data_IF_900641917896
#
_entry.id   IF_900641917896
#
_cell.length_a   1.000
_cell.length_b   1.000
_cell.length_c   1.000
_cell.angle_alpha   90.00
_cell.angle_beta   90.00
_cell.angle_gamma   90.00
#
_symmetry.space_group_name_H-M   'P 1'
#
loop_
_entity.id
_entity.type
_entity.pdbx_description
1 polymer ?
#
# COMPACT_ATOMS: atom_id res chain seq x y z
N UNK A 1 17.64 3.66 17.52
CA UNK A 1 16.89 3.04 16.99
C UNK A 1 17.73 1.43 16.59
N UNK A 2 17.16 0.40 16.36
CA UNK A 2 17.86 -0.78 16.39
C UNK A 2 17.92 -0.94 14.96
N UNK A 3 19.55 -1.40 14.82
CA UNK A 3 19.56 -1.23 12.79
C UNK A 3 19.09 -2.48 12.15
N UNK A 4 18.22 -3.43 12.37
CA UNK A 4 17.46 -4.59 12.07
C UNK A 4 16.15 -3.79 11.25
N UNK A 5 15.47 -2.96 12.12
CA UNK A 5 14.24 -2.16 12.00
C UNK A 5 14.76 -1.36 10.90
N UNK A 6 15.42 -0.43 10.70
CA UNK A 6 15.89 0.25 9.70
C UNK A 6 16.38 -0.10 8.18
N UNK A 7 17.13 -1.83 8.25
CA UNK A 7 16.85 -2.76 7.00
C UNK A 7 15.54 -3.00 6.46
N UNK A 8 14.48 -3.52 7.51
CA UNK A 8 13.55 -3.68 6.67
C UNK A 8 12.70 -2.73 6.03
N UNK A 9 12.44 -1.07 7.07
CA UNK A 9 12.23 -0.37 6.47
C UNK A 9 12.24 0.57 4.56
N UNK A 10 13.73 0.26 4.45
CA UNK A 10 14.33 0.72 3.66
C UNK A 10 14.18 -0.29 2.35
N UNK A 11 14.09 -1.80 3.06
CA UNK A 11 13.77 -2.41 1.62
C UNK A 11 12.33 -2.71 1.43
N UNK A 12 11.61 -2.35 2.42
CA UNK A 12 9.89 -1.98 1.97
C UNK A 12 9.84 -0.68 0.80
N UNK A 13 10.90 0.56 1.42
CA UNK A 13 10.76 1.47 0.84
C UNK A 13 11.33 1.76 -0.57
N UNK A 14 12.67 0.82 -0.64
CA UNK A 14 12.84 0.39 -2.11
C UNK A 14 11.71 -0.44 -2.75
N UNK A 15 11.20 -1.88 -2.34
CA UNK A 15 10.38 -2.18 -3.01
C UNK A 15 9.29 -0.81 -3.29
N UNK A 16 8.79 -0.06 -2.59
CA UNK A 16 7.57 0.99 -2.33
C UNK A 16 8.12 2.21 -3.58
N UNK A 17 9.00 1.72 -4.19
CA UNK A 17 9.96 2.89 -4.82
C UNK A 17 9.72 2.19 -6.49
N UNK A 18 10.34 0.71 -6.57
CA UNK A 18 10.35 0.03 -7.54
C UNK A 18 8.97 -0.82 -8.26
N UNK A 19 7.95 -1.00 -7.50
CA UNK A 19 6.90 -1.29 -7.89
C UNK A 19 4.87 -0.65 -7.58
N UNK A 20 4.95 -0.01 -8.38
CA UNK A 20 3.65 1.12 -8.01
C UNK A 20 2.56 0.40 -7.87
N UNK A 21 1.46 0.82 -7.48
CA UNK A 21 0.21 -0.34 -7.31
C UNK A 21 -0.38 -0.78 -8.59
N UNK A 22 -0.04 0.18 -9.51
CA UNK A 22 -0.45 -0.25 -11.17
C UNK A 22 0.12 -1.94 -10.88
N UNK A 23 1.54 -2.01 -11.01
CA UNK A 23 2.28 -2.97 -10.79
C UNK A 23 2.02 -4.18 -10.27
N UNK A 24 1.73 -3.69 -8.80
CA UNK A 24 1.54 -4.94 -7.82
C UNK A 24 -0.06 -5.22 -8.50
N UNK A 25 -0.97 -4.82 -8.59
CA UNK A 25 -2.02 -5.42 -9.69
C UNK A 25 -1.87 -5.89 -10.55
N UNK A 26 -1.07 -5.84 -11.61
CA UNK A 26 -0.76 -7.01 -12.89
C UNK A 26 -0.25 -8.13 -12.17
N UNK A 27 1.03 -7.76 -11.54
CA UNK A 27 1.60 -8.80 -11.48
C UNK A 27 0.56 -9.83 -10.08
N UNK A 28 -0.68 -9.48 -9.56
CA UNK A 28 -1.71 -10.53 -8.98
C UNK A 28 -2.45 -10.76 -10.09
N UNK A 29 -2.68 -10.52 -11.26
CA UNK A 29 -3.69 -10.95 -12.03
C UNK A 29 -2.85 -12.01 -12.88
N UNK A 30 -1.82 -11.58 -13.37
CA UNK A 30 -0.95 -12.59 -13.94
C UNK A 30 -0.45 -13.93 -12.92
N UNK A 31 0.01 -13.95 -12.09
CA UNK A 31 -0.28 -15.02 -10.66
C UNK A 31 -1.42 -15.99 -10.17
N UNK A 32 -2.93 -14.76 -10.63
CA UNK A 32 -4.23 -15.38 -10.52
C UNK A 32 -4.08 -16.33 -12.23
N UNK A 33 -3.95 -15.54 -13.36
CA UNK A 33 -3.94 -16.25 -14.69
C UNK A 33 -2.50 -17.75 -14.72
N UNK A 34 -1.64 -17.90 -13.68
CA UNK A 34 -0.86 -18.73 -14.11
C UNK A 34 -1.46 -19.96 -12.85
N UNK A 35 -1.96 -19.75 -12.00
CA UNK A 35 -2.90 -20.67 -10.98
C UNK A 35 -4.21 -21.24 -11.54
N UNK A 36 -4.95 -20.34 -13.00
CA UNK A 36 -6.16 -20.91 -13.46
C UNK A 36 -5.31 -21.62 -14.80
N UNK A 37 -3.92 -21.70 -15.06
CA UNK A 37 -3.66 -22.23 -16.59
C UNK A 37 -2.90 -23.46 -15.56
N UNK A 38 -3.08 -23.83 -14.29
CA UNK A 38 -2.58 -24.63 -13.90
C UNK A 38 -3.84 -25.99 -13.31
N UNK A 39 -4.65 -24.90 -12.75
CA UNK A 39 -6.06 -25.63 -12.85
C UNK A 39 -6.39 -26.33 -14.30
N UNK A 40 -6.51 -25.84 -15.22
CA UNK A 40 -7.26 -26.40 -16.78
C UNK A 40 -5.89 -27.11 -17.30
N UNK A 41 -4.57 -27.08 -16.93
CA UNK A 41 -4.18 -28.33 -17.29
C UNK A 41 -3.79 -29.40 -16.80
N UNK A 42 -4.30 -29.75 -15.52
CA UNK A 42 -4.40 -30.43 -14.56
C UNK A 42 -5.62 -31.44 -14.26
N UNK A 43 -6.73 -30.38 -14.47
CA UNK A 43 -7.76 -30.20 -14.28
C UNK A 43 -8.77 -30.37 -12.72
N UNK A 44 -7.84 -29.67 -12.00
CA UNK A 44 -7.78 -29.86 -10.44
C UNK A 44 -8.13 -28.35 -10.17
N UNK A 45 -8.73 -28.57 -8.62
CA UNK A 45 -9.05 -27.17 -8.07
C UNK A 45 -7.87 -26.77 -7.44
N UNK A 46 -6.68 -27.49 -6.58
CA UNK A 46 -5.95 -26.96 -6.18
C UNK A 46 -4.33 -27.24 -6.06
N UNK A 47 -3.66 -27.48 -5.45
CA UNK A 47 -2.16 -28.21 -5.47
C UNK A 47 -2.28 -29.29 -4.14
N UNK A 48 -3.20 -29.26 -3.31
CA UNK A 48 -3.58 -30.58 -2.63
C UNK A 48 -3.94 -31.53 -3.76
N UNK A 49 -5.48 -31.01 -4.06
CA UNK A 49 -5.58 -32.56 -5.06
C UNK A 49 -4.86 -32.85 -5.86
N UNK A 50 -3.94 -32.01 -7.00
CA UNK A 50 -2.47 -32.69 -7.47
C UNK A 50 -2.14 -33.41 -6.71
N UNK A 51 -1.65 -33.07 -5.96
CA UNK A 51 -0.33 -33.85 -4.39
C UNK A 51 -1.27 -35.73 -4.37
N UNK A 52 -2.73 -35.30 -4.56
CA UNK A 52 -2.95 -36.68 -4.31
C UNK A 52 -2.86 -37.68 -5.80
N UNK A 53 -3.14 -36.68 -6.85
CA UNK A 53 -3.51 -37.54 -7.95
C UNK A 53 -2.16 -37.93 -8.86
N UNK A 54 -1.17 -37.72 -8.51
CA UNK A 54 0.08 -37.85 -8.71
C UNK A 54 1.32 -39.15 -8.60
N UNK A 55 1.39 -40.11 -9.20
CA UNK A 55 2.06 -41.28 -8.91
C UNK A 55 3.62 -40.84 -8.83
N UNK A 56 4.32 -41.76 -8.34
CA UNK A 56 5.70 -41.31 -8.16
C UNK A 56 6.78 -41.62 -9.67
N UNK A 57 7.22 -40.67 -9.90
CA UNK A 57 8.01 -40.40 -11.31
C UNK A 57 7.79 -39.60 -11.76
N UNK A 58 6.48 -39.14 -11.80
CA UNK A 58 5.30 -37.94 -12.85
C UNK A 58 6.03 -36.80 -12.66
N UNK A 59 6.08 -36.10 -14.28
CA UNK A 59 7.05 -34.90 -13.91
C UNK A 59 5.71 -33.64 -13.21
N UNK A 60 4.98 -34.10 -13.00
CA UNK A 60 3.46 -32.64 -12.32
C UNK A 60 4.89 -33.17 -10.93
N UNK A 61 5.38 -33.65 -9.86
CA UNK A 61 5.65 -32.67 -8.99
C UNK A 61 6.55 -31.69 -8.61
N UNK A 62 7.27 -31.48 -10.30
CA UNK A 62 8.04 -30.05 -10.26
C UNK A 62 6.49 -28.65 -10.32
N UNK A 63 5.95 -29.20 -11.21
CA UNK A 63 4.90 -28.10 -11.15
C UNK A 63 3.90 -27.96 -9.68
N UNK A 64 3.94 -29.08 -8.84
CA UNK A 64 3.77 -28.70 -7.27
C UNK A 64 4.24 -27.80 -6.37
N UNK A 65 5.52 -28.01 -6.55
CA UNK A 65 6.68 -26.71 -6.67
C UNK A 65 6.08 -24.88 -6.69
N UNK A 66 5.99 -25.23 -8.03
CA UNK A 66 5.91 -23.87 -8.92
C UNK A 66 4.87 -23.31 -8.20
N UNK A 67 3.41 -24.05 -8.41
CA UNK A 67 2.00 -23.91 -7.79
C UNK A 67 1.93 -23.12 -6.52
N UNK A 68 2.73 -23.47 -5.33
CA UNK A 68 3.01 -23.62 -3.93
C UNK A 68 3.96 -22.05 -3.82
N UNK A 69 4.87 -21.91 -4.96
CA UNK A 69 5.52 -20.58 -5.01
C UNK A 69 4.84 -19.36 -5.67
N UNK A 70 3.94 -19.74 -6.22
CA UNK A 70 2.35 -18.38 -7.00
C UNK A 70 1.59 -18.15 -6.23
N UNK A 71 1.14 -19.14 -5.08
CA UNK A 71 0.32 -18.78 -3.95
C UNK A 71 0.85 -17.98 -3.17
N UNK A 72 2.08 -18.55 -2.73
CA UNK A 72 2.63 -17.87 -2.23
C UNK A 72 2.84 -15.83 -2.51
N UNK A 73 3.42 -16.12 -3.50
CA UNK A 73 3.63 -14.98 -4.16
C UNK A 73 2.55 -13.88 -4.07
N UNK A 74 1.64 -14.29 -4.34
CA UNK A 74 -0.02 -13.90 -4.79
C UNK A 74 -0.34 -13.50 -3.22
N UNK A 75 -0.35 -14.23 -2.17
CA UNK A 75 -0.63 -13.66 -0.75
C UNK A 75 0.48 -12.19 -0.59
N UNK A 76 1.31 -11.99 -0.97
CA UNK A 76 2.45 -10.85 -0.35
C UNK A 76 2.02 -10.19 -1.43
N UNK A 77 1.75 -10.56 -2.33
CA UNK A 77 1.14 -9.41 -3.56
C UNK A 77 0.36 -8.64 -3.14
N UNK A 78 -1.04 -9.57 -2.66
CA UNK A 78 -2.31 -8.96 -1.94
C UNK A 78 -2.09 -8.36 -0.86
N UNK A 79 -1.22 -8.91 0.72
CA UNK A 79 -0.93 -7.62 1.52
C UNK A 79 -0.37 -6.54 0.73
N UNK A 80 0.83 -6.59 -0.05
CA UNK A 80 1.52 -5.37 -0.29
C UNK A 80 0.41 -4.21 -0.66
N UNK A 81 -0.82 -5.04 -1.58
CA UNK A 81 -1.44 -4.13 -2.06
C UNK A 81 -2.65 -3.50 -1.13
N UNK A 82 -2.96 -4.34 -0.05
CA UNK A 82 -3.72 -3.81 1.08
C UNK A 82 -3.11 -2.46 1.53
N UNK A 83 -1.63 -2.85 2.22
CA UNK A 83 -1.21 -1.87 2.69
C UNK A 83 -0.95 -0.26 1.92
N UNK A 84 -0.72 -0.66 0.48
CA UNK A 84 -0.65 0.37 0.13
C UNK A 84 -2.30 1.04 -0.48
N UNK A 85 -3.26 0.47 -0.22
CA UNK A 85 -4.92 1.13 -0.28
C UNK A 85 -4.93 1.44 1.30
N UNK A 86 -3.94 1.16 2.43
CA UNK A 86 -4.32 1.59 3.67
C UNK A 86 -3.77 3.03 4.23
N UNK A 87 -2.92 3.35 2.82
CA UNK A 87 -2.64 4.87 3.26
C UNK A 87 -3.22 5.79 4.55
N UNK A 88 -2.56 6.38 5.05
CA UNK A 88 -2.93 7.08 6.31
C UNK A 88 -3.06 8.12 5.94
N UNK A 89 -2.36 8.67 4.77
CA UNK A 89 -1.74 10.09 4.29
C UNK A 89 -2.38 10.37 3.18
N UNK A 90 -3.64 9.69 2.86
CA UNK A 90 -4.63 10.04 1.63
C UNK A 90 -5.67 10.80 2.34
N UNK A 91 -5.56 10.91 3.51
CA UNK A 91 -6.01 12.42 4.55
C UNK A 91 -5.99 13.39 3.74
N UNK A 92 -4.73 14.13 2.61
CA UNK A 92 -4.91 14.78 2.05
C UNK A 92 -5.96 15.32 1.58
N UNK A 93 -6.97 14.48 1.27
CA UNK A 93 -8.58 15.12 0.91
C UNK A 93 -9.38 15.49 2.19
N UNK A 94 -8.98 15.62 3.45
CA UNK A 94 -9.23 16.09 4.76
C UNK A 94 -8.42 17.38 5.05
N UNK A 95 -7.19 17.70 4.52
CA UNK A 95 -6.72 18.91 4.55
C UNK A 95 -7.45 19.95 4.04
N UNK A 96 -7.60 19.71 2.96
CA UNK A 96 -8.31 20.74 1.55
C UNK A 96 -9.94 20.93 2.48
N UNK A 97 -10.64 20.29 3.13
CA UNK A 97 -11.77 20.89 3.98
C UNK A 97 -11.00 21.68 5.28
N UNK A 98 -10.24 21.34 6.24
CA UNK A 98 -9.88 22.47 6.99
C UNK A 98 -9.16 24.07 6.11
N UNK A 99 -8.80 24.01 5.59
CA UNK A 99 -8.81 25.28 4.35
C UNK A 99 -9.29 26.13 3.67
N UNK A 100 -10.97 25.79 3.93
CA UNK A 100 -12.31 26.19 3.24
C UNK A 100 -13.13 26.83 4.69
N UNK A 101 -12.96 26.38 5.72
CA UNK A 101 -13.44 26.96 7.30
C UNK A 101 -12.63 28.01 7.55
N UNK A 102 -11.53 28.31 7.25
CA UNK A 102 -10.71 29.61 7.37
C UNK A 102 -10.89 30.43 6.48
N UNK A 103 -11.78 30.78 5.30
CA UNK A 103 -12.13 31.89 4.68
C UNK A 103 -13.46 32.52 5.33
N UNK A 104 -14.12 32.22 6.15
CA UNK A 104 -15.17 32.69 6.31
C UNK A 104 -15.25 33.57 8.34
N UNK A 105 -13.64 33.83 8.40
CA UNK A 105 -13.48 34.75 8.92
C UNK A 105 -12.60 36.10 9.36
N UNK A 106 -13.13 36.51 7.87
CA UNK A 106 -12.92 37.55 7.83
C UNK A 106 -13.54 38.85 8.42
N UNK A 107 -12.79 39.76 9.33
CA UNK A 107 -13.26 41.43 9.75
C UNK A 107 -13.81 41.35 11.20
N UNK A 108 -12.45 41.82 12.10
CA UNK A 108 -12.37 42.27 12.76
C UNK A 108 -11.31 43.47 12.79
N UNK A 109 -11.78 44.30 11.88
CA UNK A 109 -10.78 45.73 12.05
C UNK A 109 -11.55 46.51 13.69
N UNK A 110 -10.31 46.79 14.13
CA UNK A 110 -9.73 47.74 14.79
C UNK A 110 -9.48 48.96 14.32
N UNK A 111 -10.65 49.99 14.85
CA UNK A 111 -10.36 51.40 14.97
C UNK A 111 -10.38 51.98 16.47
N UNK A 112 -9.39 52.84 17.00
CA UNK A 112 -9.44 54.56 17.91
C UNK A 112 -9.49 53.63 19.19
N UNK A 113 -8.29 53.97 19.76
CA UNK A 113 -8.40 54.91 20.94
C UNK A 113 -7.35 56.31 21.14
N UNK A 114 -7.24 57.82 20.06
CA UNK A 114 -7.13 58.61 21.04
C UNK A 114 -7.02 58.37 22.18
N UNK A 115 -5.86 59.04 23.60
CA UNK A 115 -5.61 60.02 24.40
C UNK A 115 -4.30 60.19 24.75
N UNK A 116 -3.16 60.88 24.77
CA UNK A 116 -3.10 61.97 25.49
C UNK A 116 -2.96 61.80 26.50
N UNK A 117 -1.32 62.42 26.67
CA UNK A 117 -0.86 63.49 28.04
C UNK A 117 0.65 63.73 28.06
N UNK A 118 1.16 65.13 27.44
CA UNK A 118 1.91 65.96 27.21
C UNK A 118 3.16 65.81 28.85
N UNK A 119 4.00 66.43 28.18
CA UNK A 119 5.20 67.30 29.12
C UNK A 119 6.66 66.07 29.45
N UNK A 120 7.37 66.23 29.13
CA UNK A 120 8.20 67.45 28.52
C UNK A 120 8.80 68.63 30.15
N UNK A 121 10.58 67.76 30.19
CA UNK A 121 10.97 69.31 30.91
C UNK A 121 12.51 68.25 31.09
N UNK A 122 13.29 69.14 30.51
CA UNK A 122 14.98 69.44 30.90
C UNK A 122 15.45 68.01 31.04
#
# INVERSE_FOLDING_TARGET
MRAPQMLAMKRIAAIHREHTKSEIRNTIEDLKAELHSFREQYDVADVDELTLELEPGDDGWQDITRWQQIEQNLEIAQAALSLYDFDPDDSHAAAARVADTSRVTGSHKYGTLSDDSEQSTA
#
